data_IF_067708265185
#
_entry.id   IF_067708265185
#
_cell.length_a   1.000
_cell.length_b   1.000
_cell.length_c   1.000
_cell.angle_alpha   90.00
_cell.angle_beta   90.00
_cell.angle_gamma   90.00
#
_symmetry.space_group_name_H-M   'P 1'
#
loop_
_entity.id
_entity.type
_entity.pdbx_description
1 polymer ?
#
# COMPACT_ATOMS: atom_id res chain seq x y z
N UNK A 1 58.93 28.35 -6.02
CA UNK A 1 57.89 28.80 -6.62
C UNK A 1 56.71 28.71 -6.14
N UNK A 2 55.75 29.83 -5.48
CA UNK A 2 55.75 31.16 -5.24
C UNK A 2 54.47 31.03 -4.30
N UNK A 3 54.73 31.63 -2.92
CA UNK A 3 54.27 32.14 -2.31
C UNK A 3 52.60 32.96 -1.88
N UNK A 4 52.14 32.62 -1.07
CA UNK A 4 50.87 33.16 -0.66
C UNK A 4 51.02 35.30 -0.94
N UNK A 5 50.24 35.86 -0.63
CA UNK A 5 49.63 36.53 0.59
C UNK A 5 48.17 36.77 0.82
N UNK A 6 47.88 36.59 1.93
CA UNK A 6 46.94 38.09 3.36
C UNK A 6 46.99 39.20 2.74
N UNK A 7 45.16 39.65 2.78
CA UNK A 7 45.18 41.23 3.35
C UNK A 7 44.12 41.16 4.04
N UNK A 8 43.61 41.25 5.18
CA UNK A 8 43.59 42.19 6.10
C UNK A 8 42.81 43.61 6.22
N UNK A 9 41.73 43.80 6.78
CA UNK A 9 41.72 45.79 6.71
C UNK A 9 40.76 45.78 7.35
N UNK A 10 40.74 45.57 9.16
CA UNK A 10 40.44 46.78 9.46
C UNK A 10 39.21 47.73 9.97
N UNK A 11 38.69 47.07 11.44
CA UNK A 11 38.15 48.40 12.71
C UNK A 11 38.09 49.94 11.77
N UNK A 12 36.67 50.11 12.24
CA UNK A 12 36.10 51.35 12.75
C UNK A 12 35.03 51.26 14.09
N UNK A 13 35.17 51.59 15.19
CA UNK A 13 34.13 52.46 16.03
C UNK A 13 34.40 53.41 16.20
N UNK A 14 33.55 54.28 16.62
CA UNK A 14 33.10 55.69 17.42
C UNK A 14 31.97 55.71 17.85
N UNK A 15 31.49 54.97 19.69
CA UNK A 15 31.66 56.07 20.37
C UNK A 15 30.38 57.29 20.80
N UNK A 16 29.75 56.72 21.69
CA UNK A 16 28.35 57.63 22.33
C UNK A 16 28.28 59.47 22.05
N UNK A 17 27.41 59.55 22.00
CA UNK A 17 26.51 60.92 22.25
C UNK A 17 25.15 60.67 22.39
N UNK A 18 24.63 60.67 23.65
CA UNK A 18 23.51 61.54 24.63
C UNK A 18 22.41 62.05 24.00
N UNK A 19 21.19 61.37 24.14
CA UNK A 19 20.00 62.31 24.86
C UNK A 19 18.90 61.34 25.29
N UNK A 20 18.99 61.35 26.53
CA UNK A 20 17.24 61.86 27.16
C UNK A 20 16.25 61.13 27.37
N UNK A 21 15.37 60.25 28.21
CA UNK A 21 14.14 59.69 28.84
C UNK A 21 13.36 60.49 28.02
N UNK A 22 12.67 60.10 27.03
CA UNK A 22 11.44 60.91 26.28
C UNK A 22 10.41 60.02 27.07
N UNK A 23 9.89 60.67 28.33
CA UNK A 23 8.28 60.21 28.54
C UNK A 23 7.43 59.43 27.94
N UNK A 24 6.78 58.06 27.75
CA UNK A 24 5.70 57.48 27.10
C UNK A 24 4.93 58.32 28.02
N UNK A 25 4.49 59.33 28.12
CA UNK A 25 3.24 59.51 28.76
C UNK A 25 2.01 59.16 28.24
N UNK A 26 1.24 58.01 29.19
CA UNK A 26 0.03 58.38 28.90
C UNK A 26 -0.99 58.18 27.75
N UNK A 27 -1.03 57.30 27.12
CA UNK A 27 -2.87 56.99 26.12
C UNK A 27 -3.50 55.74 26.55
N UNK A 28 -3.22 56.01 28.22
CA UNK A 28 -4.88 55.61 29.02
C UNK A 28 -6.34 56.50 27.74
N UNK A 29 -6.54 56.03 27.08
CA UNK A 29 -7.16 56.30 25.73
C UNK A 29 -8.61 55.45 26.82
N UNK A 30 -8.88 56.11 28.04
CA UNK A 30 -10.23 56.39 28.62
C UNK A 30 -11.36 56.18 27.75
N UNK A 31 -11.54 55.27 26.79
CA UNK A 31 -13.16 54.47 26.71
C UNK A 31 -14.04 54.71 27.44
N UNK A 32 -14.61 56.09 27.83
CA UNK A 32 -15.82 55.73 28.80
C UNK A 32 -16.44 54.68 28.09
N UNK A 33 -16.68 53.54 28.88
CA UNK A 33 -17.54 52.80 28.43
C UNK A 33 -18.81 52.24 29.10
N UNK A 34 -19.81 52.90 28.05
CA UNK A 34 -21.40 52.94 28.90
C UNK A 34 -21.66 51.41 29.64
N UNK A 35 -22.09 51.47 30.62
CA UNK A 35 -22.09 49.90 31.04
C UNK A 35 -22.53 48.81 29.85
N UNK A 36 -23.50 48.89 29.24
CA UNK A 36 -24.08 48.00 28.14
C UNK A 36 -22.92 47.92 26.80
N UNK A 37 -21.86 48.80 26.91
CA UNK A 37 -20.66 48.41 26.09
C UNK A 37 -20.01 47.28 26.62
N UNK A 38 -19.50 47.43 28.11
CA UNK A 38 -18.96 46.46 29.12
C UNK A 38 -19.23 45.36 29.01
N UNK A 39 -20.37 45.21 29.09
CA UNK A 39 -21.43 43.70 29.06
C UNK A 39 -21.23 43.09 27.82
N UNK A 40 -21.17 43.91 26.86
CA UNK A 40 -21.58 43.35 25.96
C UNK A 40 -19.86 42.90 25.60
N UNK A 41 -18.72 43.37 26.12
CA UNK A 41 -17.57 43.22 25.58
C UNK A 41 -17.12 41.96 26.29
N UNK A 42 -17.39 41.46 28.02
CA UNK A 42 -17.59 40.63 28.23
C UNK A 42 -18.30 39.12 27.92
N UNK A 43 -19.57 39.46 27.22
CA UNK A 43 -20.25 38.32 26.61
C UNK A 43 -19.57 38.08 25.87
N UNK A 44 -18.82 38.67 24.44
CA UNK A 44 -17.94 38.63 23.65
C UNK A 44 -17.14 37.50 24.23
N UNK A 45 -16.17 38.11 24.85
CA UNK A 45 -14.76 37.32 25.90
C UNK A 45 -15.45 36.03 26.07
N UNK A 46 -16.53 35.58 26.95
CA UNK A 46 -16.88 34.52 27.25
C UNK A 46 -17.06 33.68 26.08
N UNK A 47 -17.95 34.34 25.18
CA UNK A 47 -18.53 33.45 24.01
C UNK A 47 -16.94 32.86 23.12
N UNK A 48 -15.69 34.00 23.16
CA UNK A 48 -14.74 33.33 22.24
C UNK A 48 -13.94 32.36 23.19
N UNK A 49 -14.32 32.34 24.44
CA UNK A 49 -13.51 31.27 25.58
C UNK A 49 -14.26 30.04 25.51
N UNK A 50 -15.37 30.19 24.95
CA UNK A 50 -16.10 28.97 24.66
C UNK A 50 -15.80 28.25 23.09
N UNK A 51 -16.04 28.94 22.19
CA UNK A 51 -15.36 28.51 21.14
C UNK A 51 -14.06 28.27 20.92
N UNK A 52 -13.27 28.82 21.70
CA UNK A 52 -11.93 27.97 21.46
C UNK A 52 -11.81 26.83 22.54
N UNK A 53 -12.71 26.72 23.44
CA UNK A 53 -12.44 24.94 24.17
C UNK A 53 -13.00 24.13 23.29
N UNK A 54 -14.06 24.74 22.52
CA UNK A 54 -14.99 23.62 21.46
C UNK A 54 -14.19 23.59 20.49
N UNK A 55 -13.18 24.38 19.76
CA UNK A 55 -12.56 23.95 18.92
C UNK A 55 -11.22 23.45 19.28
N UNK A 56 -10.42 23.62 19.99
CA UNK A 56 -9.53 22.37 20.83
C UNK A 56 -10.09 21.39 21.22
N UNK A 57 -11.21 20.73 21.90
CA UNK A 57 -12.03 19.43 22.22
C UNK A 57 -12.44 19.15 20.60
N UNK A 58 -12.66 19.42 19.58
CA UNK A 58 -13.11 18.98 18.05
C UNK A 58 -11.70 18.78 17.50
N UNK A 59 -10.60 19.63 17.69
CA UNK A 59 -8.97 19.20 17.47
C UNK A 59 -8.42 17.64 18.31
N UNK A 60 -9.34 17.75 19.09
CA UNK A 60 -8.64 16.48 20.02
C UNK A 60 -9.25 14.89 19.27
N UNK A 61 -10.76 15.45 18.90
CA UNK A 61 -11.53 14.08 18.48
C UNK A 61 -11.05 13.63 17.12
N UNK A 62 -10.40 14.81 16.04
CA UNK A 62 -10.11 14.60 15.12
C UNK A 62 -8.74 13.93 14.40
N UNK A 63 -8.06 14.41 15.54
CA UNK A 63 -6.62 13.39 15.91
C UNK A 63 -6.98 12.11 16.41
N UNK A 64 -8.01 12.12 17.32
CA UNK A 64 -8.29 10.50 17.80
C UNK A 64 -8.82 9.69 16.54
N UNK A 65 -9.67 10.53 15.68
CA UNK A 65 -10.15 9.70 14.69
C UNK A 65 -9.21 9.17 13.16
N UNK A 66 -8.02 10.34 13.35
CA UNK A 66 -6.89 9.95 12.56
C UNK A 66 -6.60 8.52 12.60
N UNK A 67 -6.08 8.70 14.06
CA UNK A 67 -5.43 7.34 14.56
C UNK A 67 -6.26 6.14 14.95
N UNK A 68 -7.23 6.15 14.64
CA UNK A 68 -8.50 4.87 14.70
C UNK A 68 -8.51 4.33 12.85
N UNK A 69 -8.27 5.39 12.24
CA UNK A 69 -8.38 4.90 10.73
C UNK A 69 -7.37 4.07 10.40
N UNK A 70 -6.24 5.05 10.53
CA UNK A 70 -4.65 4.60 10.70
C UNK A 70 -4.80 3.18 11.25
N UNK A 71 -5.05 2.76 12.40
CA UNK A 71 -5.21 1.33 12.83
C UNK A 71 -6.12 1.16 12.16
N UNK A 72 -7.18 0.79 11.93
CA UNK A 72 -8.33 0.35 11.00
C UNK A 72 -7.72 0.33 9.26
N UNK A 73 -7.01 1.12 9.22
CA UNK A 73 -6.46 0.64 7.66
C UNK A 73 -5.56 -0.42 7.55
N UNK A 74 -4.63 -0.32 8.90
CA UNK A 74 -3.76 -1.19 9.13
C UNK A 74 -3.92 -2.54 8.63
N UNK A 75 -5.14 -2.72 9.92
CA UNK A 75 -5.86 -4.24 9.69
C UNK A 75 -6.69 -4.47 8.80
N UNK A 76 -7.20 -4.04 8.00
CA UNK A 76 -7.49 -3.95 6.57
C UNK A 76 -6.77 -4.57 5.77
N UNK A 77 -5.50 -3.99 6.02
CA UNK A 77 -4.33 -4.44 4.85
C UNK A 77 -4.28 -5.86 5.63
N UNK A 78 -3.80 -6.23 6.59
CA UNK A 78 -3.28 -7.17 7.42
C UNK A 78 -4.11 -8.39 6.72
N UNK A 79 -5.60 -8.31 6.77
CA UNK A 79 -6.80 -9.18 6.22
C UNK A 79 -6.91 -9.33 5.02
N UNK A 80 -6.53 -8.13 4.21
CA UNK A 80 -6.93 -8.28 2.91
C UNK A 80 -5.32 -9.06 2.20
N UNK A 81 -4.34 -9.55 2.79
CA UNK A 81 -3.13 -10.39 2.25
C UNK A 81 -3.04 -11.93 2.49
N UNK A 82 -3.18 -11.73 3.95
CA UNK A 82 -3.18 -13.17 4.56
C UNK A 82 -3.54 -14.15 4.15
N UNK A 83 -5.53 -14.11 4.32
CA UNK A 83 -6.34 -15.12 3.78
C UNK A 83 -6.60 -14.91 2.36
N UNK A 84 -5.95 -14.08 1.47
CA UNK A 84 -5.87 -13.90 0.06
C UNK A 84 -4.87 -14.16 -0.55
N UNK A 85 -3.35 -14.84 -0.22
CA UNK A 85 -2.31 -14.70 -0.40
C UNK A 85 -2.44 -16.47 -0.78
N UNK A 86 -3.05 -17.07 -0.03
CA UNK A 86 -2.94 -19.03 -0.62
C UNK A 86 -4.09 -18.93 -1.54
N UNK A 87 -5.03 -17.77 -2.15
CA UNK A 87 -6.05 -17.67 -3.31
C UNK A 87 -5.61 -17.25 -4.29
N UNK A 88 -4.53 -16.42 -3.74
CA UNK A 88 -3.73 -15.47 -5.21
C UNK A 88 -2.44 -16.57 -5.91
N UNK A 89 -2.20 -17.06 -4.91
CA UNK A 89 -1.34 -18.65 -5.00
C UNK A 89 -2.03 -20.13 -6.03
N UNK A 90 -2.86 -20.15 -5.49
CA UNK A 90 -3.54 -21.09 -6.04
C UNK A 90 -4.57 -20.41 -7.32
N UNK A 91 -4.53 -19.24 -7.76
CA UNK A 91 -5.54 -19.01 -9.20
C UNK A 91 -4.43 -19.07 -10.01
N UNK A 92 -2.90 -17.99 -9.50
CA UNK A 92 -1.84 -18.21 -10.42
C UNK A 92 -1.42 -19.39 -10.73
N UNK A 93 -1.42 -20.19 -10.12
CA UNK A 93 -0.65 -21.91 -10.21
C UNK A 93 -1.48 -22.74 -11.28
N UNK A 94 -3.25 -21.68 -10.86
CA UNK A 94 -4.50 -23.03 -11.83
C UNK A 94 -3.81 -22.57 -13.25
N UNK A 95 -3.36 -21.24 -13.36
CA UNK A 95 -3.50 -20.54 -14.52
C UNK A 95 -2.24 -20.67 -15.34
N UNK A 96 -1.19 -21.73 -14.61
CA UNK A 96 0.06 -21.82 -14.88
C UNK A 96 -0.44 -23.34 -15.52
N UNK A 97 -0.90 -24.46 -14.62
CA UNK A 97 -1.63 -25.83 -15.09
C UNK A 97 -2.29 -25.71 -16.55
N UNK A 98 -3.10 -24.83 -16.50
CA UNK A 98 -3.81 -24.62 -18.13
C UNK A 98 -2.69 -24.00 -19.28
N UNK A 99 -2.14 -23.05 -18.82
CA UNK A 99 -0.65 -22.75 -20.35
C UNK A 99 0.17 -23.90 -19.99
N UNK A 100 0.81 -24.66 -19.25
CA UNK A 100 1.83 -26.21 -19.28
C UNK A 100 0.73 -26.99 -20.53
N UNK A 101 -0.72 -27.55 -19.71
CA UNK A 101 -1.54 -28.35 -20.39
C UNK A 101 -1.85 -28.32 -22.09
N UNK A 102 -2.36 -26.58 -22.11
CA UNK A 102 -2.46 -26.06 -23.71
C UNK A 102 -0.80 -26.34 -24.10
N UNK A 103 0.29 -26.61 -23.78
CA UNK A 103 2.10 -26.60 -24.34
C UNK A 103 2.14 -27.82 -24.81
N UNK A 104 1.69 -28.73 -23.44
CA UNK A 104 1.57 -30.44 -23.61
C UNK A 104 0.68 -31.12 -24.79
N UNK A 105 0.06 -29.91 -25.43
CA UNK A 105 -1.10 -30.07 -25.57
C UNK A 105 -2.19 -31.82 -25.54
N UNK A 106 -2.00 -31.60 -23.93
CA UNK A 106 -2.88 -32.92 -23.46
C UNK A 106 -4.51 -31.82 -23.06
N UNK A 107 -5.16 -32.45 -22.74
CA UNK A 107 -6.53 -31.97 -22.38
C UNK A 107 -6.35 -32.59 -20.89
N UNK A 108 -7.15 -31.69 -19.93
CA UNK A 108 -6.89 -31.69 -18.32
C UNK A 108 -7.76 -33.00 -18.11
N UNK A 109 -7.43 -33.34 -17.18
CA UNK A 109 -7.92 -34.91 -16.93
C UNK A 109 -9.37 -34.25 -15.87
N UNK A 110 -10.13 -35.94 -16.16
CA UNK A 110 -11.80 -35.67 -16.00
C UNK A 110 -12.64 -35.43 -17.03
N UNK A 111 -12.20 -34.82 -18.40
CA UNK A 111 -12.92 -34.11 -19.29
C UNK A 111 -13.30 -32.90 -18.96
N UNK A 112 -12.95 -32.21 -17.93
CA UNK A 112 -13.00 -30.71 -17.88
C UNK A 112 -12.79 -30.00 -18.40
N UNK A 113 -13.60 -28.90 -19.14
CA UNK A 113 -13.68 -27.95 -20.25
C UNK A 113 -13.30 -26.27 -19.40
N UNK A 114 -12.21 -26.17 -19.57
CA UNK A 114 -11.85 -24.72 -18.87
C UNK A 114 -12.68 -23.81 -18.88
N UNK A 115 -12.94 -23.50 -17.54
CA UNK A 115 -14.08 -22.12 -17.59
C UNK A 115 -15.55 -22.14 -16.94
N UNK A 116 -15.96 -23.78 -16.97
CA UNK A 116 -17.27 -24.25 -16.82
C UNK A 116 -16.94 -24.57 -15.09
N UNK A 117 -18.42 -23.90 -14.71
CA UNK A 117 -18.75 -23.34 -12.79
C UNK A 117 -19.78 -23.77 -12.31
N UNK A 118 -20.36 -24.93 -11.51
CA UNK A 118 -21.32 -25.32 -10.87
C UNK A 118 -20.49 -25.76 -9.30
N UNK A 119 -21.08 -25.46 -8.47
CA UNK A 119 -20.56 -25.51 -6.97
C UNK A 119 -20.12 -26.95 -6.73
N UNK A 120 -20.84 -28.01 -7.58
CA UNK A 120 -20.89 -29.31 -7.37
C UNK A 120 -18.98 -29.65 -7.80
N UNK A 121 -18.78 -29.25 -8.95
CA UNK A 121 -18.02 -29.22 -9.97
C UNK A 121 -16.59 -28.14 -9.24
N UNK A 122 -16.53 -27.69 -8.31
CA UNK A 122 -15.18 -26.77 -7.63
C UNK A 122 -14.94 -28.23 -7.19
N UNK A 123 -15.05 -29.10 -6.01
CA UNK A 123 -14.46 -30.10 -5.75
C UNK A 123 -13.77 -30.69 -6.83
N UNK A 124 -14.68 -31.28 -7.86
CA UNK A 124 -14.22 -32.47 -9.22
C UNK A 124 -12.63 -31.36 -9.88
N UNK A 125 -13.23 -30.13 -10.14
CA UNK A 125 -12.10 -29.16 -10.82
C UNK A 125 -10.77 -29.14 -9.47
N UNK A 126 -10.94 -28.93 -8.84
CA UNK A 126 -9.88 -28.83 -7.55
C UNK A 126 -9.19 -30.29 -7.71
N UNK A 127 -9.85 -31.29 -7.63
CA UNK A 127 -9.53 -33.01 -7.75
C UNK A 127 -8.52 -32.65 -9.19
N UNK A 128 -9.24 -32.12 -10.36
CA UNK A 128 -8.85 -32.33 -11.63
C UNK A 128 -7.25 -31.68 -11.87
N UNK A 129 -7.50 -30.19 -11.17
CA UNK A 129 -6.20 -29.54 -11.19
C UNK A 129 -4.98 -30.15 -10.25
N UNK A 130 -5.77 -30.98 -9.45
CA UNK A 130 -4.57 -31.29 -8.57
C UNK A 130 -3.22 -32.43 -9.29
N UNK A 131 -4.58 -33.22 -9.92
CA UNK A 131 -4.04 -34.12 -10.77
C UNK A 131 -3.55 -33.97 -11.84
N UNK A 132 -3.81 -32.64 -12.80
CA UNK A 132 -3.00 -32.09 -13.39
C UNK A 132 -1.57 -31.69 -12.77
N UNK A 133 -1.58 -30.58 -12.27
CA UNK A 133 -0.58 -30.21 -11.82
C UNK A 133 0.86 -31.07 -10.97
N UNK A 134 0.51 -32.29 -10.93
CA UNK A 134 1.33 -34.08 -10.44
C UNK A 134 1.78 -34.06 -11.80
N UNK A 135 1.11 -33.98 -13.06
CA UNK A 135 1.35 -34.87 -14.60
C UNK A 135 2.06 -33.27 -15.36
N UNK A 136 2.10 -32.21 -14.73
CA UNK A 136 2.88 -31.35 -15.45
C UNK A 136 4.54 -31.54 -15.55
N UNK A 137 5.15 -31.83 -16.77
CA UNK A 137 6.64 -32.23 -17.00
C UNK A 137 7.21 -31.13 -16.42
N UNK A 138 8.50 -31.40 -15.76
CA UNK A 138 9.53 -30.69 -16.09
C UNK A 138 10.25 -30.12 -17.18
N UNK A 139 10.53 -30.25 -18.57
CA UNK A 139 10.95 -29.81 -19.75
C UNK A 139 9.93 -29.50 -20.60
N UNK A 140 8.63 -29.29 -20.19
CA UNK A 140 7.18 -28.23 -20.37
C UNK A 140 7.06 -26.48 -19.56
N UNK A 141 8.17 -26.88 -18.10
CA UNK A 141 8.40 -25.51 -17.71
C UNK A 141 9.18 -24.54 -17.64
N UNK A 142 10.55 -25.94 -18.03
CA UNK A 142 12.01 -25.64 -18.26
C UNK A 142 11.87 -24.81 -19.69
N UNK A 143 11.03 -25.09 -20.71
CA UNK A 143 10.88 -24.75 -21.90
C UNK A 143 9.89 -23.21 -22.31
N UNK A 144 9.41 -22.57 -21.07
CA UNK A 144 8.48 -21.72 -20.80
C UNK A 144 9.57 -20.86 -19.69
N UNK A 145 10.77 -20.94 -20.01
CA UNK A 145 11.74 -20.70 -18.98
C UNK A 145 11.91 -20.07 -17.44
N UNK A 146 11.31 -21.24 -16.58
CA UNK A 146 10.68 -21.50 -14.81
C UNK A 146 11.39 -22.64 -14.71
N UNK A 147 12.02 -22.02 -13.33
CA UNK A 147 13.23 -22.86 -13.01
C UNK A 147 12.24 -24.32 -11.52
N UNK A 148 13.74 -24.86 -11.50
CA UNK A 148 12.77 -25.87 -10.93
C UNK A 148 11.78 -25.64 -9.64
N UNK A 149 12.17 -24.48 -8.58
CA UNK A 149 10.93 -23.90 -7.36
C UNK A 149 9.16 -23.96 -8.09
N UNK A 150 9.26 -24.05 -9.41
CA UNK A 150 7.97 -23.12 -9.82
C UNK A 150 7.07 -24.96 -10.15
N UNK A 151 8.52 -25.58 -10.57
CA UNK A 151 7.75 -26.85 -10.17
C UNK A 151 7.75 -27.74 -9.16
N UNK A 152 8.17 -27.33 -8.11
CA UNK A 152 8.10 -27.97 -6.92
C UNK A 152 6.85 -27.20 -6.48
N UNK A 153 6.51 -25.95 -6.93
CA UNK A 153 5.16 -25.34 -6.14
C UNK A 153 3.97 -26.04 -6.91
N UNK A 154 4.48 -26.41 -8.10
CA UNK A 154 2.94 -27.05 -8.45
C UNK A 154 2.61 -28.53 -8.26
N UNK A 155 4.00 -29.52 -7.83
CA UNK A 155 4.02 -30.47 -6.82
C UNK A 155 2.92 -30.26 -5.59
N UNK A 156 3.42 -28.93 -5.13
CA UNK A 156 2.65 -28.79 -3.05
C UNK A 156 1.31 -28.18 -4.02
N UNK A 157 0.51 -28.38 -4.93
CA UNK A 157 -0.22 -27.14 -5.50
C UNK A 157 -2.21 -27.70 -4.62
N UNK A 158 -2.06 -28.83 -4.72
CA UNK A 158 -2.80 -29.88 -3.89
C UNK A 158 -3.37 -29.35 -2.47
N UNK A 159 -2.20 -28.66 -1.82
CA UNK A 159 -2.30 -28.21 -0.43
C UNK A 159 -3.12 -26.96 -0.57
N UNK A 160 -3.23 -26.08 -1.59
CA UNK A 160 -4.06 -24.52 -2.11
C UNK A 160 -5.10 -24.18 -2.88
N UNK A 161 -5.51 -26.05 -3.68
CA UNK A 161 -6.35 -26.17 -4.65
C UNK A 161 -7.90 -26.08 -3.80
N UNK A 162 -7.78 -25.88 -2.75
CA UNK A 162 -9.11 -25.90 -2.03
C UNK A 162 -9.31 -24.06 -1.88
N UNK A 163 -8.23 -23.33 -1.67
CA UNK A 163 -8.52 -21.53 -2.13
C UNK A 163 -8.85 -20.88 -3.23
N UNK A 164 -8.72 -21.75 -5.14
CA UNK A 164 -9.20 -21.02 -5.60
C UNK A 164 -10.40 -20.43 -5.89
N UNK A 165 -10.20 -19.24 -6.61
CA UNK A 165 -11.37 -18.89 -6.97
C UNK A 165 -12.36 -19.20 -7.87
N UNK A 166 -13.69 -18.85 -8.18
CA UNK A 166 -14.09 -19.56 -9.50
C UNK A 166 -13.49 -19.04 -10.89
N UNK A 167 -12.87 -17.66 -10.90
CA UNK A 167 -12.22 -17.25 -11.90
C UNK A 167 -11.00 -16.46 -11.35
N UNK A 168 -9.76 -17.74 -11.80
CA UNK A 168 -8.50 -16.70 -11.48
C UNK A 168 -7.74 -15.60 -12.18
N UNK A 169 -8.86 -15.01 -13.01
CA UNK A 169 -8.30 -13.57 -13.18
C UNK A 169 -8.43 -12.60 -12.29
N UNK A 170 -9.76 -12.98 -11.41
CA UNK A 170 -10.29 -11.69 -10.66
C UNK A 170 -9.07 -11.42 -9.47
N UNK A 171 -8.00 -12.60 -9.28
CA UNK A 171 -6.79 -12.31 -8.37
C UNK A 171 -6.14 -11.65 -9.38
N UNK A 172 -5.69 -11.20 -10.66
CA UNK A 172 -4.33 -10.95 -10.97
C UNK A 172 -3.64 -9.54 -10.62
N UNK A 173 -5.13 -8.62 -10.31
CA UNK A 173 -4.59 -6.82 -9.85
C UNK A 173 -4.33 -7.08 -8.72
N UNK A 174 -5.21 -7.66 -7.83
CA UNK A 174 -4.81 -7.77 -6.16
C UNK A 174 -3.47 -8.64 -6.14
N UNK A 175 -3.26 -9.24 -6.32
CA UNK A 175 -1.62 -10.04 -5.95
C UNK A 175 -0.51 -9.34 -6.77
N UNK A 176 -0.80 -8.57 -7.77
CA UNK A 176 -0.18 -7.85 -8.23
C UNK A 176 0.83 -6.81 -7.71
N UNK A 177 -0.25 -6.08 -6.96
CA UNK A 177 -0.50 -4.79 -5.97
C UNK A 177 0.53 -5.31 -4.82
N UNK A 178 -0.07 -6.45 -4.39
CA UNK A 178 0.94 -7.51 -3.08
C UNK A 178 2.07 -7.70 -3.90
N UNK A 179 2.52 -8.16 -4.53
CA UNK A 179 3.79 -8.23 -5.04
C UNK A 179 4.86 -7.01 -5.11
N UNK A 180 4.53 -5.80 -5.74
CA UNK A 180 5.26 -4.80 -5.63
C UNK A 180 5.28 -4.40 -4.48
N UNK A 181 4.09 -4.30 -3.87
CA UNK A 181 4.35 -4.21 -1.98
C UNK A 181 5.30 -4.33 -1.13
N UNK A 182 5.39 -6.08 -2.03
CA UNK A 182 6.21 -6.97 -0.95
C UNK A 182 8.09 -6.65 -1.86
N UNK A 183 8.17 -6.22 -2.73
CA UNK A 183 9.24 -6.23 -3.48
C UNK A 183 10.23 -6.01 -3.05
N UNK A 184 10.16 -5.22 -2.19
CA UNK A 184 11.28 -4.55 -1.10
C UNK A 184 11.50 -5.25 0.26
N UNK A 185 10.37 -6.05 1.01
CA UNK A 185 10.72 -6.31 1.95
C UNK A 185 11.25 -7.92 1.63
N UNK A 186 10.69 -8.37 0.38
CA UNK A 186 11.15 -9.78 -0.27
C UNK A 186 11.35 -10.04 -1.48
N UNK A 187 12.23 -9.52 -1.87
CA UNK A 187 12.75 -9.21 -3.46
C UNK A 187 12.76 -10.84 -3.70
N UNK A 188 13.33 -12.10 -3.46
CA UNK A 188 13.19 -13.62 -3.83
C UNK A 188 11.86 -13.72 -3.81
N UNK A 189 10.87 -13.61 -2.98
CA UNK A 189 9.90 -13.76 -3.42
C UNK A 189 8.79 -13.02 -4.43
N UNK A 190 9.44 -11.88 -4.60
CA UNK A 190 8.81 -11.29 -5.98
C UNK A 190 9.35 -12.00 -6.96
N UNK A 191 10.29 -12.14 -7.39
CA UNK A 191 11.23 -12.72 -8.49
C UNK A 191 10.37 -13.85 -8.84
N UNK A 192 10.18 -14.61 -7.96
CA UNK A 192 9.80 -15.87 -7.85
C UNK A 192 8.12 -16.14 -8.41
N UNK A 193 7.49 -15.02 -8.26
CA UNK A 193 6.10 -15.34 -8.42
C UNK A 193 6.04 -13.86 -9.70
N UNK A 194 6.45 -13.17 -9.85
CA UNK A 194 6.68 -12.12 -11.02
C UNK A 194 6.64 -12.86 -12.14
N UNK A 195 8.10 -13.80 -12.17
CA UNK A 195 8.37 -14.52 -13.33
C UNK A 195 6.81 -15.44 -14.26
N UNK A 196 5.89 -15.78 -13.21
CA UNK A 196 4.54 -16.14 -13.36
C UNK A 196 3.80 -15.41 -14.66
N UNK A 197 3.88 -14.32 -14.45
CA UNK A 197 3.40 -13.62 -14.66
C UNK A 197 3.06 -13.31 -16.66
N UNK A 198 4.05 -12.92 -17.18
CA UNK A 198 4.22 -13.18 -18.65
C UNK A 198 3.63 -14.24 -19.40
N UNK A 199 4.07 -15.28 -18.60
CA UNK A 199 3.49 -16.69 -18.90
C UNK A 199 1.69 -17.11 -18.52
N UNK A 200 1.38 -16.31 -17.71
CA UNK A 200 -0.24 -16.86 -17.29
C UNK A 200 -0.93 -15.81 -17.58
N UNK A 201 -0.68 -14.47 -17.72
CA UNK A 201 -1.57 -13.31 -17.94
C UNK A 201 -1.11 -12.59 -19.10
N UNK A 202 0.02 -12.45 -19.89
CA UNK A 202 0.31 -12.28 -20.88
C UNK A 202 0.81 -10.70 -20.53
N UNK A 203 1.67 -10.81 -19.74
CA UNK A 203 1.87 -9.30 -19.56
C UNK A 203 2.73 -8.83 -17.99
N UNK A 204 3.47 -8.14 -17.68
CA UNK A 204 4.02 -8.08 -16.21
C UNK A 204 3.29 -7.45 -15.25
N UNK A 205 3.61 -7.99 -14.15
CA UNK A 205 3.27 -7.58 -12.72
C UNK A 205 2.70 -6.27 -13.08
N UNK A 206 3.80 -5.31 -13.24
CA UNK A 206 3.58 -3.67 -13.30
C UNK A 206 2.85 -2.97 -14.46
N UNK A 207 2.96 -4.32 -15.70
CA UNK A 207 1.55 -3.81 -16.58
C UNK A 207 -0.24 -4.17 -16.07
N UNK A 208 0.42 -5.38 -15.10
CA UNK A 208 -1.12 -5.78 -14.82
C UNK A 208 -1.76 -4.61 -13.90
N UNK A 209 -1.29 -3.61 -13.38
CA UNK A 209 -1.96 -2.03 -12.67
C UNK A 209 -2.01 -1.17 -13.34
N UNK A 210 -1.62 -1.02 -14.46
CA UNK A 210 -1.95 -0.22 -15.18
C UNK A 210 -3.27 0.12 -15.95
N UNK A 211 -3.91 -1.06 -16.31
CA UNK A 211 -5.25 -1.26 -16.82
C UNK A 211 -6.22 -1.29 -15.74
N UNK A 212 -5.87 -1.99 -14.14
CA UNK A 212 -6.92 -1.78 -13.39
C UNK A 212 -7.61 0.19 -12.81
#
# INVERSE_FOLDING_TARGET
MSLSPEKRGRHTRPRSSSRGPTNFATVEGRLSCSGKHKIACLALQASNNDLEARITHLRGKVNQLDREISVLSRHVKQFNHHPFLQTWQADLLTRLIEVAYVRQKNKLPDGVSIGETNTADREILSRAYSNAARRVKWGTLDSLGLDIGHHDALQHYSDIAVYRSPNPFDTEIPFAEWLVQQSQAKPDLFAFWARLYPICYGRAVYESLVIA
#
